data_IF_063443051335
#
_entry.id   IF_063443051335
#
_cell.length_a   1.000
_cell.length_b   1.000
_cell.length_c   1.000
_cell.angle_alpha   90.00
_cell.angle_beta   90.00
_cell.angle_gamma   90.00
#
_symmetry.space_group_name_H-M   'P 1'
#
loop_
_entity.id
_entity.type
_entity.pdbx_description
1 polymer ?
#
# COMPACT_ATOMS: atom_id res chain seq x y z
N UNK A 1 -19.79 -29.73 64.97
CA UNK A 1 -18.62 -29.02 64.60
C UNK A 1 -19.08 -27.11 65.65
N UNK A 2 -18.25 -27.08 66.10
CA UNK A 2 -17.51 -26.05 66.74
C UNK A 2 -17.78 -24.32 66.04
N UNK A 3 -18.60 -23.29 67.09
CA UNK A 3 -19.04 -22.17 66.22
C UNK A 3 -17.37 -21.06 65.97
N UNK A 4 -16.65 -21.41 66.96
CA UNK A 4 -14.97 -20.98 66.94
C UNK A 4 -14.17 -20.93 65.85
N UNK A 5 -14.24 -22.55 64.86
CA UNK A 5 -13.54 -23.25 63.88
C UNK A 5 -14.08 -22.20 62.57
N UNK A 6 -15.64 -22.20 62.34
CA UNK A 6 -16.23 -21.08 61.47
C UNK A 6 -15.82 -19.48 61.56
N UNK A 7 -16.02 -19.52 62.56
CA UNK A 7 -15.33 -17.61 63.07
C UNK A 7 -13.82 -17.74 62.74
N UNK A 8 -12.70 -18.66 62.55
CA UNK A 8 -11.16 -18.51 61.87
C UNK A 8 -11.03 -18.64 60.76
N UNK A 9 -12.27 -19.47 59.79
CA UNK A 9 -11.98 -19.85 58.69
C UNK A 9 -12.56 -18.84 57.80
N UNK A 10 -13.76 -17.83 58.46
CA UNK A 10 -14.37 -16.74 58.06
C UNK A 10 -12.77 -15.20 57.86
N UNK A 11 -12.48 -15.36 58.99
CA UNK A 11 -11.38 -14.52 59.19
C UNK A 11 -10.07 -14.65 58.33
N UNK A 12 -10.06 -15.87 58.12
CA UNK A 12 -8.71 -16.39 56.52
C UNK A 12 -8.92 -16.05 55.39
N UNK A 13 -10.67 -16.32 55.20
CA UNK A 13 -11.06 -15.95 54.28
C UNK A 13 -10.89 -14.29 53.29
N UNK A 14 -11.16 -13.12 54.81
CA UNK A 14 -11.15 -12.21 54.38
C UNK A 14 -9.86 -11.86 54.31
N UNK A 15 -8.50 -12.20 54.90
CA UNK A 15 -7.28 -11.72 54.93
C UNK A 15 -6.75 -11.74 53.90
N UNK A 16 -7.10 -13.51 53.08
CA UNK A 16 -6.62 -13.96 51.18
C UNK A 16 -7.32 -12.62 50.50
N UNK A 17 -8.81 -12.26 50.72
CA UNK A 17 -9.54 -11.52 49.74
C UNK A 17 -8.63 -10.02 49.65
N UNK A 18 -8.37 -9.71 50.99
CA UNK A 18 -7.68 -8.36 51.52
C UNK A 18 -6.41 -8.04 50.63
N UNK A 19 -5.67 -9.36 50.94
CA UNK A 19 -3.95 -9.43 50.01
C UNK A 19 -3.96 -9.60 48.66
N UNK A 20 -5.15 -10.01 48.00
CA UNK A 20 -4.92 -10.17 46.76
C UNK A 20 -5.81 -9.17 46.14
N UNK A 21 -6.44 -8.06 46.51
CA UNK A 21 -7.36 -7.00 45.90
C UNK A 21 -5.63 -5.84 45.45
N UNK A 22 -4.81 -5.41 46.34
CA UNK A 22 -4.19 -4.52 45.90
C UNK A 22 -2.77 -4.84 44.55
N UNK A 23 -2.60 -6.25 44.83
CA UNK A 23 -1.83 -6.74 43.86
C UNK A 23 -2.00 -7.04 42.77
N UNK A 24 -3.73 -7.29 42.61
CA UNK A 24 -4.21 -7.09 41.23
C UNK A 24 -4.79 -5.29 40.79
N UNK A 25 -5.01 -5.04 41.57
CA UNK A 25 -4.99 -2.96 41.12
C UNK A 25 -3.92 -2.64 40.48
N UNK A 26 -2.86 -3.01 41.42
CA UNK A 26 -1.50 -2.81 40.50
C UNK A 26 -0.95 -3.01 39.67
N UNK A 27 -1.75 -4.16 39.33
CA UNK A 27 -1.75 -5.31 37.92
C UNK A 27 -2.51 -4.11 36.85
N UNK A 28 -3.57 -3.96 37.07
CA UNK A 28 -4.19 -3.23 35.83
C UNK A 28 -4.79 -1.75 35.62
N UNK A 29 -3.41 -1.04 36.76
CA UNK A 29 -2.65 0.36 36.63
C UNK A 29 -1.54 -0.13 35.80
N UNK A 30 -0.57 -0.55 35.88
CA UNK A 30 0.13 -1.15 34.76
C UNK A 30 0.29 -1.88 33.50
N UNK A 31 -1.05 -2.20 33.21
CA UNK A 31 -1.98 -3.10 32.23
C UNK A 31 -2.60 -1.82 31.13
N UNK A 32 -3.11 -0.74 32.23
CA UNK A 32 -3.79 0.82 31.35
C UNK A 32 -3.02 1.67 31.03
N UNK A 33 -1.78 1.78 31.71
CA UNK A 33 -0.70 2.76 30.86
C UNK A 33 0.34 2.39 30.11
N UNK A 34 -0.01 0.68 30.11
CA UNK A 34 0.53 -0.35 28.74
C UNK A 34 -0.44 0.00 27.39
N UNK A 35 -1.44 0.05 27.86
CA UNK A 35 -2.91 -0.19 26.78
C UNK A 35 -2.77 1.36 26.15
N UNK A 36 -2.95 2.52 26.93
CA UNK A 36 -2.30 3.65 26.63
C UNK A 36 -1.66 4.27 25.84
N UNK A 37 -0.26 3.57 26.18
CA UNK A 37 0.97 4.29 25.53
C UNK A 37 1.22 3.58 24.00
N UNK A 38 0.50 2.03 23.96
CA UNK A 38 0.52 1.20 22.83
C UNK A 38 -0.49 2.09 21.83
N UNK A 39 -1.52 2.62 22.42
CA UNK A 39 -2.52 3.45 21.45
C UNK A 39 -2.30 4.37 20.71
N UNK A 40 -1.54 5.28 22.03
CA UNK A 40 -0.46 6.73 21.18
C UNK A 40 0.04 6.21 20.30
N UNK A 41 1.03 5.03 20.56
CA UNK A 41 2.31 4.54 20.12
C UNK A 41 1.88 4.14 18.12
N UNK A 42 0.58 3.78 18.31
CA UNK A 42 0.20 3.14 17.02
C UNK A 42 -0.63 4.29 16.12
N UNK A 43 -0.96 4.87 16.88
CA UNK A 43 -1.90 6.33 16.47
C UNK A 43 -0.55 7.07 15.48
N UNK A 44 -0.09 7.29 16.45
CA UNK A 44 1.50 8.41 15.82
C UNK A 44 1.84 7.62 14.92
N UNK A 45 2.36 6.18 15.02
CA UNK A 45 2.86 5.43 13.37
C UNK A 45 1.82 5.68 12.31
N UNK A 46 0.41 5.35 12.65
CA UNK A 46 -0.67 5.84 11.34
C UNK A 46 -0.92 7.01 11.04
N UNK A 47 -0.31 7.86 11.38
CA UNK A 47 0.07 9.02 11.23
C UNK A 47 1.05 9.70 10.71
N UNK A 48 2.33 8.89 10.87
CA UNK A 48 3.47 9.46 10.62
C UNK A 48 3.50 8.77 8.82
N UNK A 49 2.73 7.58 8.55
CA UNK A 49 2.84 6.68 7.48
C UNK A 49 1.83 7.40 6.61
N UNK A 50 0.65 7.90 7.17
CA UNK A 50 -0.66 9.17 6.62
C UNK A 50 0.32 10.35 5.82
N UNK A 51 1.33 10.59 6.92
CA UNK A 51 1.74 12.18 6.16
C UNK A 51 2.91 11.40 5.55
N UNK A 52 3.42 10.63 4.90
CA UNK A 52 4.64 10.02 4.22
C UNK A 52 3.93 9.74 2.79
N UNK A 53 2.61 9.21 2.49
CA UNK A 53 1.70 9.19 1.57
C UNK A 53 1.61 10.17 0.75
N UNK A 54 1.16 11.33 1.40
CA UNK A 54 1.13 12.68 0.77
C UNK A 54 2.13 13.29 0.11
N UNK A 55 3.56 12.93 0.84
CA UNK A 55 4.60 13.62 0.31
C UNK A 55 4.78 12.84 -0.89
N UNK A 56 4.70 11.88 -1.06
CA UNK A 56 4.96 10.48 -2.28
C UNK A 56 4.31 11.61 -3.59
N UNK A 57 2.75 11.43 -3.24
CA UNK A 57 1.95 11.73 -4.29
C UNK A 57 2.37 13.51 -4.13
N UNK A 58 3.18 14.33 -3.75
CA UNK A 58 3.73 15.18 -4.23
C UNK A 58 5.38 15.81 -4.67
N UNK A 59 5.49 14.45 -5.68
CA UNK A 59 6.47 14.52 -6.46
C UNK A 59 5.97 15.38 -8.18
N UNK A 60 6.61 17.15 -7.67
CA UNK A 60 5.76 17.29 -8.96
C UNK A 60 6.05 17.13 -10.28
N UNK A 61 5.43 16.83 -11.54
CA UNK A 61 5.57 16.59 -12.76
C UNK A 61 6.71 17.61 -13.07
N UNK A 62 7.41 16.78 -13.53
CA UNK A 62 8.81 17.55 -14.01
C UNK A 62 7.99 18.08 -15.29
N UNK A 63 7.88 19.56 -15.12
CA UNK A 63 7.45 20.54 -16.75
C UNK A 63 8.81 20.76 -16.95
N UNK A 64 8.89 19.69 -17.90
CA UNK A 64 10.34 20.49 -18.94
C UNK A 64 10.02 21.69 -19.41
N UNK A 65 10.15 23.16 -19.22
CA UNK A 65 9.69 23.93 -19.64
C UNK A 65 11.12 24.40 -20.87
N UNK A 66 11.05 23.94 -21.64
CA UNK A 66 12.10 24.42 -22.87
C UNK A 66 12.18 25.77 -22.81
N UNK A 67 13.51 26.26 -22.28
CA UNK A 67 13.94 27.52 -22.48
C UNK A 67 15.30 27.65 -22.97
N UNK A 68 16.05 27.37 -24.37
CA UNK A 68 16.61 27.88 -24.81
C UNK A 68 18.14 26.90 -24.50
N UNK A 69 18.44 25.91 -25.09
CA UNK A 69 19.11 26.29 -26.38
C UNK A 69 19.54 25.41 -27.28
N UNK A 70 19.78 26.06 -28.72
CA UNK A 70 19.51 25.29 -30.02
C UNK A 70 20.44 24.56 -30.92
N UNK A 71 20.34 23.25 -31.02
CA UNK A 71 20.58 22.95 -31.80
C UNK A 71 19.81 21.35 -32.01
N UNK A 72 19.30 20.31 -33.30
CA UNK A 72 19.66 20.83 -34.67
C UNK A 72 18.43 19.97 -34.86
N UNK A 73 17.48 20.49 -36.32
CA UNK A 73 16.91 19.36 -37.51
C UNK A 73 15.94 18.57 -36.48
N UNK A 74 14.15 19.03 -36.27
CA UNK A 74 13.68 19.08 -37.42
C UNK A 74 13.16 17.59 -37.98
N UNK A 75 11.16 17.56 -37.57
CA UNK A 75 10.60 17.20 -38.68
C UNK A 75 9.17 16.73 -38.05
N UNK A 76 8.03 17.67 -38.08
CA UNK A 76 6.47 17.59 -38.67
C UNK A 76 5.77 17.45 -36.73
N UNK A 77 4.87 18.35 -36.26
CA UNK A 77 3.85 18.20 -36.25
C UNK A 77 3.15 17.32 -36.09
N UNK A 78 1.68 17.06 -35.64
CA UNK A 78 1.41 17.48 -34.45
C UNK A 78 0.24 16.54 -33.66
N UNK A 79 -0.28 16.86 -32.53
CA UNK A 79 -1.52 16.55 -31.93
C UNK A 79 -1.10 15.98 -30.32
N UNK A 80 -1.26 16.84 -29.52
CA UNK A 80 -2.23 16.44 -28.73
C UNK A 80 -3.60 16.81 -28.49
N UNK A 81 -4.30 15.91 -28.13
CA UNK A 81 -5.03 16.42 -26.96
C UNK A 81 -4.84 15.37 -25.88
N UNK A 82 -4.89 16.04 -24.93
CA UNK A 82 -5.08 15.06 -23.08
C UNK A 82 -5.99 14.27 -22.66
N UNK A 83 -5.93 13.18 -22.48
CA UNK A 83 -6.73 12.50 -21.41
C UNK A 83 -5.83 11.01 -21.60
N UNK A 84 -5.91 10.39 -20.34
CA UNK A 84 -6.57 10.24 -19.42
C UNK A 84 -5.57 8.80 -18.24
N UNK A 85 -4.79 8.77 -17.30
CA UNK A 85 -4.59 7.78 -16.74
C UNK A 85 -3.13 7.52 -15.79
N UNK A 86 -3.09 8.22 -14.79
CA UNK A 86 -2.32 6.96 -13.99
C UNK A 86 -1.53 6.26 -14.29
N UNK A 87 0.00 6.45 -14.15
CA UNK A 87 0.83 4.87 -13.99
C UNK A 87 0.67 4.01 -13.96
N UNK A 88 0.13 3.82 -15.18
CA UNK A 88 -0.09 2.60 -15.76
C UNK A 88 0.26 2.67 -17.22
N UNK A 89 1.58 1.39 -17.17
CA UNK A 89 2.45 1.13 -18.45
C UNK A 89 2.08 1.72 -19.84
N UNK A 90 2.88 2.14 -20.81
CA UNK A 90 2.23 2.37 -21.91
C UNK A 90 1.91 0.53 -22.78
N UNK A 91 2.12 -0.08 -22.01
CA UNK A 91 2.08 -1.25 -22.66
C UNK A 91 1.91 -2.27 -21.52
N UNK A 92 0.81 -3.47 -21.76
CA UNK A 92 1.15 -4.50 -20.91
C UNK A 92 0.61 -6.21 -21.32
N UNK A 93 1.55 -6.70 -20.68
CA UNK A 93 1.15 -8.41 -20.87
C UNK A 93 0.25 -9.09 -19.91
N UNK A 94 -0.27 -10.27 -20.31
CA UNK A 94 -0.80 -11.21 -19.47
C UNK A 94 0.50 -11.66 -18.38
N UNK A 95 0.93 -12.13 -17.30
CA UNK A 95 1.48 -12.75 -16.58
C UNK A 95 2.02 -14.36 -16.93
N UNK A 96 0.86 -15.18 -17.37
CA UNK A 96 0.94 -16.42 -18.17
C UNK A 96 1.18 -16.39 -19.76
N UNK A 97 0.92 -14.93 -20.54
CA UNK A 97 1.38 -14.45 -21.73
C UNK A 97 2.71 -14.32 -22.45
N UNK A 98 3.33 -14.74 -23.54
CA UNK A 98 4.57 -14.27 -24.00
C UNK A 98 4.17 -12.56 -25.21
N UNK A 99 2.98 -12.30 -24.82
CA UNK A 99 2.56 -11.33 -25.61
C UNK A 99 1.75 -10.18 -24.79
N UNK A 100 2.41 -8.97 -25.55
CA UNK A 100 2.06 -7.58 -24.67
C UNK A 100 1.03 -7.25 -25.61
N UNK A 101 0.15 -5.92 -25.00
CA UNK A 101 -1.12 -5.33 -25.79
C UNK A 101 -0.86 -3.94 -25.45
N UNK A 102 -1.60 -3.09 -26.57
CA UNK A 102 -1.70 -1.86 -25.75
C UNK A 102 -3.20 -1.43 -25.28
N UNK A 103 -3.51 -1.07 -24.53
CA UNK A 103 -4.79 -0.63 -23.81
C UNK A 103 -5.72 -0.52 -24.70
N UNK A 104 -5.37 0.05 -25.91
CA UNK A 104 -6.44 0.68 -26.82
C UNK A 104 -6.69 -0.79 -27.90
N UNK A 105 -6.27 -1.87 -27.47
CA UNK A 105 -6.26 -2.88 -28.66
C UNK A 105 -7.70 -3.87 -28.20
N UNK A 106 -8.07 -4.37 -29.06
CA UNK A 106 -8.99 -5.54 -29.42
C UNK A 106 -9.06 -6.59 -28.40
N UNK A 107 -7.42 -6.92 -28.71
CA UNK A 107 -7.23 -8.40 -27.61
C UNK A 107 -7.03 -8.10 -26.22
N UNK A 108 -7.07 -7.10 -25.99
CA UNK A 108 -6.46 -6.17 -24.48
C UNK A 108 -7.83 -6.91 -23.24
N UNK A 109 -8.72 -7.06 -24.14
CA UNK A 109 -10.23 -7.41 -23.31
C UNK A 109 -10.25 -8.86 -23.12
N UNK A 110 -9.51 -9.66 -23.60
CA UNK A 110 -9.53 -10.96 -23.22
C UNK A 110 -8.31 -11.57 -22.13
N UNK A 111 -7.22 -10.16 -21.61
CA UNK A 111 -6.40 -10.73 -20.77
C UNK A 111 -7.07 -9.86 -19.31
N UNK A 112 -7.67 -10.64 -18.32
CA UNK A 112 -8.25 -10.35 -17.19
C UNK A 112 -7.47 -9.41 -16.66
N UNK A 113 -8.26 -8.19 -15.83
CA UNK A 113 -7.19 -7.36 -15.17
C UNK A 113 -6.18 -7.60 -14.13
N UNK A 114 -6.82 -8.86 -13.20
CA UNK A 114 -5.50 -9.75 -12.55
C UNK A 114 -4.36 -10.06 -12.57
N UNK A 115 -4.26 -10.15 -14.41
CA UNK A 115 -3.21 -11.08 -14.58
C UNK A 115 -2.63 -10.12 -15.59
N UNK A 116 -2.95 -8.63 -15.46
CA UNK A 116 -2.43 -7.67 -16.49
C UNK A 116 -1.10 -7.31 -15.56
N UNK A 117 0.26 -7.12 -16.39
CA UNK A 117 1.79 -6.89 -15.99
C UNK A 117 1.98 -5.60 -17.33
N UNK A 118 2.28 -4.21 -16.22
CA UNK A 118 2.45 -2.87 -16.49
C UNK A 118 3.84 -3.09 -16.94
N UNK A 119 4.22 -2.35 -18.14
CA UNK A 119 5.48 -1.80 -19.09
C UNK A 119 5.70 -0.53 -19.46
N UNK A 120 6.37 0.27 -18.39
CA UNK A 120 6.77 1.77 -19.01
C UNK A 120 7.09 2.08 -20.12
N UNK A 121 7.48 1.13 -20.83
CA UNK A 121 7.99 0.98 -22.53
C UNK A 121 7.83 -0.18 -22.86
N UNK A 122 7.68 -0.60 -24.56
CA UNK A 122 7.46 -1.46 -25.39
C UNK A 122 9.32 -2.19 -25.41
N UNK A 123 10.27 -0.94 -25.47
CA UNK A 123 11.73 -1.89 -25.46
C UNK A 123 11.92 -2.55 -23.55
N UNK A 124 10.89 -2.42 -22.71
CA UNK A 124 10.50 -2.78 -21.12
C UNK A 124 10.25 -4.56 -21.71
N UNK A 125 8.91 -3.99 -22.71
CA UNK A 125 8.70 -5.54 -22.81
C UNK A 125 9.35 -6.59 -23.43
N UNK A 126 9.88 -6.07 -24.60
CA UNK A 126 10.63 -6.90 -25.74
C UNK A 126 12.27 -7.26 -24.88
N UNK A 127 12.51 -6.70 -23.56
CA UNK A 127 13.51 -7.08 -23.09
C UNK A 127 13.55 -7.92 -21.86
N UNK A 128 12.23 -7.99 -21.87
CA UNK A 128 11.36 -9.23 -20.71
C UNK A 128 11.10 -10.33 -21.87
N UNK A 129 11.40 -10.42 -23.18
CA UNK A 129 11.16 -11.86 -24.19
C UNK A 129 10.16 -11.45 -24.07
N UNK A 130 9.16 -10.72 -24.43
CA UNK A 130 7.72 -10.29 -24.48
C UNK A 130 7.70 -10.13 -26.46
N UNK A 131 6.71 -10.57 -27.04
CA UNK A 131 6.54 -9.96 -28.00
C UNK A 131 5.32 -9.53 -28.63
N UNK A 132 5.30 -8.59 -29.62
CA UNK A 132 4.02 -7.89 -30.15
C UNK A 132 2.87 -9.03 -30.40
N UNK A 133 1.37 -8.70 -29.88
CA UNK A 133 0.34 -9.07 -30.13
C UNK A 133 0.06 -8.78 -31.98
N UNK A 134 0.11 -9.87 -32.77
CA UNK A 134 -0.18 -9.52 -33.94
C UNK A 134 -1.57 -8.63 -34.25
N UNK A 135 -2.86 -8.58 -33.53
CA UNK A 135 -3.76 -8.27 -33.50
C UNK A 135 -3.87 -6.87 -32.96
N UNK A 136 -3.35 -5.71 -32.38
CA UNK A 136 -2.88 -5.12 -32.04
C UNK A 136 -2.21 -3.58 -33.17
N UNK A 137 -3.44 -3.00 -33.46
CA UNK A 137 -3.14 -1.61 -34.68
C UNK A 137 -1.68 -0.98 -33.53
N UNK A 138 -0.78 -0.73 -34.37
CA UNK A 138 0.95 -0.11 -34.04
C UNK A 138 1.91 -1.25 -33.49
N UNK A 139 1.42 -2.57 -33.21
CA UNK A 139 2.71 -3.52 -32.41
C UNK A 139 3.41 -4.30 -33.43
N UNK A 140 2.92 -4.27 -35.05
CA UNK A 140 3.01 -4.65 -36.55
C UNK A 140 4.17 -4.58 -36.89
#
# INVERSE_FOLDING_TARGET
MSIQDVSFKIKRLADRIGQAVPMALAAIAKTDMFVAILIILVGLASFALGRLSVLENNRAPIAISAAGETASAASALPTSPAVTGQGQGVVFASKSGSKYYSPTCSGASRVKPENRVWFPSIAAAEAAGLTPAANCPGLQ
#
